data_IF_130827222850
#
_entry.id   IF_130827222850
#
_cell.length_a   1.000
_cell.length_b   1.000
_cell.length_c   1.000
_cell.angle_alpha   90.00
_cell.angle_beta   90.00
_cell.angle_gamma   90.00
#
_symmetry.space_group_name_H-M   'P 1'
#
loop_
_entity.id
_entity.type
_entity.pdbx_description
1 polymer ?
#
# COMPACT_ATOMS: atom_id res chain seq x y z
N UNK A 1 -15.67 -1.59 -5.37
CA UNK A 1 -14.75 -3.02 -5.00
C UNK A 1 -13.66 -2.40 -4.31
N UNK A 2 -14.12 -2.34 -3.53
CA UNK A 2 -13.00 -1.74 -2.20
C UNK A 2 -12.76 -2.86 -1.03
N UNK A 3 -12.35 -3.89 -1.38
CA UNK A 3 -12.02 -5.07 -0.18
C UNK A 3 -10.36 -5.44 -0.27
N UNK A 4 -9.80 -6.03 1.02
CA UNK A 4 -8.39 -6.34 1.02
C UNK A 4 -8.33 -7.33 0.67
N UNK A 5 -9.36 -7.87 -0.52
CA UNK A 5 -9.28 -8.92 -1.34
C UNK A 5 -8.39 -8.45 -2.61
N UNK A 6 -8.73 -7.21 -3.34
CA UNK A 6 -8.17 -6.79 -4.02
C UNK A 6 -7.01 -5.75 -4.22
N UNK A 7 -6.42 -5.84 -2.93
CA UNK A 7 -5.40 -4.83 -2.82
C UNK A 7 -4.31 -6.45 -2.89
N UNK A 8 -4.28 -7.94 -2.68
CA UNK A 8 -3.81 -9.01 -2.52
C UNK A 8 -3.53 -9.64 -3.99
N UNK A 9 -4.51 -9.07 -4.86
CA UNK A 9 -4.64 -9.36 -6.14
C UNK A 9 -3.43 -8.45 -6.77
N UNK A 10 -3.66 -6.93 -6.52
CA UNK A 10 -2.99 -6.27 -7.05
C UNK A 10 -1.41 -6.15 -6.94
N UNK A 11 -1.00 -6.77 -5.47
CA UNK A 11 0.26 -7.21 -4.91
C UNK A 11 0.94 -8.22 -5.98
N UNK A 12 -0.20 -9.14 -5.99
CA UNK A 12 0.20 -10.78 -6.95
C UNK A 12 0.46 -10.07 -8.36
N UNK A 13 0.11 -9.25 -8.55
CA UNK A 13 0.50 -8.26 -10.17
C UNK A 13 2.11 -8.00 -10.44
N UNK A 14 2.69 -7.03 -9.21
CA UNK A 14 3.70 -6.52 -9.21
C UNK A 14 4.80 -7.56 -9.31
N UNK A 15 5.71 -6.96 -10.55
CA UNK A 15 7.10 -8.23 -10.90
C UNK A 15 8.16 -7.96 -9.57
N UNK A 16 8.81 -9.23 -9.22
CA UNK A 16 9.82 -8.97 -8.31
C UNK A 16 10.72 -7.60 -8.07
N UNK A 17 11.13 -7.30 -9.48
CA UNK A 17 12.15 -6.00 -9.50
C UNK A 17 11.45 -4.78 -8.81
N UNK A 18 10.19 -4.13 -9.30
CA UNK A 18 9.37 -3.25 -8.64
C UNK A 18 8.81 -3.74 -7.21
N UNK A 19 8.75 -4.82 -6.85
CA UNK A 19 8.57 -4.63 -5.45
C UNK A 19 9.80 -4.24 -4.72
N UNK A 20 10.86 -4.73 -5.37
CA UNK A 20 12.24 -4.63 -4.77
C UNK A 20 12.40 -2.94 -4.45
N UNK A 21 11.51 -2.40 -6.16
CA UNK A 21 12.04 -0.69 -6.30
C UNK A 21 10.67 -0.16 -5.58
N UNK A 22 9.61 -0.50 -5.05
CA UNK A 22 8.78 -0.55 -4.06
C UNK A 22 9.34 0.13 -2.90
N UNK A 23 10.53 -1.36 -1.99
CA UNK A 23 10.89 -1.26 -0.91
C UNK A 23 12.17 -0.43 -0.61
N UNK A 24 12.86 -0.24 -1.83
CA UNK A 24 13.37 1.12 -1.43
C UNK A 24 12.60 2.61 -1.80
N UNK A 25 11.77 2.63 -2.68
CA UNK A 25 11.10 3.74 -2.23
C UNK A 25 10.12 4.35 -0.66
N UNK A 26 9.93 3.08 -0.06
CA UNK A 26 9.35 3.00 1.21
C UNK A 26 10.62 3.63 1.96
N UNK A 27 12.03 2.48 2.06
CA UNK A 27 12.68 3.46 3.02
C UNK A 27 13.56 4.25 2.68
N UNK A 28 13.18 5.18 1.49
CA UNK A 28 13.60 6.63 1.00
C UNK A 28 12.85 7.65 1.88
N UNK A 29 11.50 7.39 1.90
CA UNK A 29 10.49 8.32 2.15
C UNK A 29 10.57 8.81 3.89
N UNK A 30 10.86 10.01 3.68
CA UNK A 30 10.56 10.90 5.18
C UNK A 30 9.00 10.16 5.81
N UNK A 31 9.85 9.68 6.89
CA UNK A 31 8.84 9.26 8.18
C UNK A 31 7.87 10.18 9.11
N UNK A 32 6.93 10.61 8.04
CA UNK A 32 5.78 12.10 8.34
C UNK A 32 4.75 10.48 8.41
N UNK A 33 4.60 9.68 8.15
CA UNK A 33 3.52 9.08 8.00
C UNK A 33 3.64 7.59 8.49
N UNK A 34 4.49 7.16 9.36
CA UNK A 34 5.10 5.76 10.13
C UNK A 34 4.32 4.67 10.02
N UNK A 35 2.95 4.81 10.19
CA UNK A 35 2.14 3.80 10.34
C UNK A 35 1.60 3.50 8.31
N UNK A 36 1.25 4.10 7.88
CA UNK A 36 1.32 4.08 6.26
C UNK A 36 2.82 3.70 5.88
N UNK A 37 3.86 3.65 6.07
CA UNK A 37 5.16 3.15 5.89
C UNK A 37 5.31 1.38 5.99
N UNK A 38 5.07 1.57 7.56
CA UNK A 38 4.82 0.15 8.27
C UNK A 38 4.05 -0.60 7.20
N UNK A 39 2.53 -0.68 6.97
CA UNK A 39 1.63 -1.31 6.12
C UNK A 39 2.49 -1.63 4.93
N UNK A 40 2.75 -0.41 4.23
CA UNK A 40 3.55 -0.91 2.99
C UNK A 40 4.60 -2.02 2.86
N UNK A 41 5.30 -1.77 3.80
CA UNK A 41 6.55 -2.41 4.13
C UNK A 41 5.99 -3.97 4.56
N UNK A 42 4.81 -3.86 5.43
CA UNK A 42 4.59 -5.32 5.85
C UNK A 42 3.88 -6.00 4.41
N UNK A 43 3.05 -4.95 3.89
CA UNK A 43 2.22 -5.45 2.36
C UNK A 43 3.19 -6.17 1.23
N UNK A 44 4.38 -5.40 0.87
CA UNK A 44 5.37 -6.24 0.50
C UNK A 44 6.02 -7.61 0.86
N UNK A 45 6.42 -7.87 2.16
CA UNK A 45 7.07 -8.48 3.01
C UNK A 45 6.04 -10.12 2.69
N UNK A 46 4.76 -9.58 2.85
CA UNK A 46 3.17 -10.07 2.71
C UNK A 46 3.25 -11.17 1.34
N UNK A 47 3.72 -10.04 0.06
CA UNK A 47 3.12 -10.50 -1.20
C UNK A 47 4.93 -11.79 -1.60
N UNK A 48 5.96 -10.79 -0.91
CA UNK A 48 7.25 -11.95 -0.91
C UNK A 48 7.29 -13.77 -0.10
N UNK A 49 6.42 -13.26 0.99
CA UNK A 49 6.33 -14.73 2.14
C UNK A 49 5.25 -15.82 1.53
N UNK A 50 4.04 -15.05 0.75
CA UNK A 50 3.11 -15.68 -0.22
C UNK A 50 3.89 -16.68 -1.59
N UNK A 51 4.44 -15.64 -2.19
CA UNK A 51 5.74 -16.63 -3.34
C UNK A 51 6.54 -17.85 -2.67
N UNK A 52 6.98 -17.51 -1.65
CA UNK A 52 7.42 -18.40 -0.97
C UNK A 52 6.80 -19.47 -0.70
N UNK A 53 5.30 -19.26 -0.24
CA UNK A 53 4.40 -20.93 0.37
C UNK A 53 4.07 -20.49 1.52
N UNK A 54 4.38 -19.22 2.38
CA UNK A 54 3.52 -18.99 3.29
C UNK A 54 2.36 -18.40 3.26
N UNK A 55 1.48 -18.77 4.14
CA UNK A 55 -0.61 -17.76 3.81
C UNK A 55 -0.52 -17.30 5.08
N UNK A 56 -0.81 -16.22 4.72
CA UNK A 56 -1.41 -15.47 6.26
C UNK A 56 -2.12 -14.05 5.86
N UNK A 57 -3.23 -14.15 6.28
CA UNK A 57 -4.07 -12.95 6.48
C UNK A 57 -3.13 -11.81 6.22
N UNK A 58 -3.23 -10.74 5.08
CA UNK A 58 -2.98 -9.58 4.71
C UNK A 58 -3.86 -8.31 5.29
N UNK A 59 -3.79 -7.24 6.17
CA UNK A 59 -4.95 -6.49 6.94
C UNK A 59 -4.88 -5.29 6.01
N UNK A 60 -6.03 -4.96 6.27
CA UNK A 60 -6.23 -3.67 5.64
C UNK A 60 -5.35 -2.11 6.01
N UNK A 61 -5.47 -1.62 5.42
CA UNK A 61 -4.23 0.09 5.75
C UNK A 61 -4.48 0.74 7.02
N UNK A 62 -5.65 0.59 7.72
CA UNK A 62 -6.22 1.74 8.19
C UNK A 62 -6.07 0.51 9.67
N UNK A 63 -5.33 -0.63 9.83
CA UNK A 63 -5.03 -1.21 10.74
C UNK A 63 -3.96 -1.04 11.34
N UNK A 64 -3.03 -0.43 10.75
CA UNK A 64 -1.69 -0.14 10.84
C UNK A 64 -1.48 1.71 10.96
N UNK A 65 -2.88 2.48 10.84
CA UNK A 65 -2.91 3.79 10.58
C UNK A 65 -3.55 4.72 12.42
N UNK A 66 -2.67 5.68 12.73
CA UNK A 66 -3.48 6.59 13.63
C UNK A 66 -4.46 7.15 12.78
N UNK A 67 -5.68 7.66 13.57
CA UNK A 67 -6.63 8.72 12.58
C UNK A 67 -5.62 10.13 12.43
N UNK A 68 -4.89 10.29 12.85
CA UNK A 68 -4.13 11.63 13.06
C UNK A 68 -3.19 11.83 11.04
N UNK A 69 -3.19 10.13 11.25
CA UNK A 69 -2.69 9.98 9.75
C UNK A 69 -2.72 9.66 8.77
N UNK A 70 -4.76 9.46 8.65
CA UNK A 70 -5.44 9.70 7.34
C UNK A 70 -4.59 10.42 5.87
N UNK A 71 -5.24 11.79 6.33
CA UNK A 71 -5.05 12.31 4.91
C UNK A 71 -3.48 12.50 4.41
N UNK A 72 -2.77 12.49 5.44
CA UNK A 72 -1.06 12.74 5.04
C UNK A 72 -0.74 11.44 4.29
N UNK A 73 -1.35 10.20 4.96
CA UNK A 73 -1.24 8.95 4.34
C UNK A 73 -2.02 8.95 2.57
N UNK A 74 -3.01 9.43 2.48
CA UNK A 74 -3.18 9.59 1.35
C UNK A 74 -2.43 10.51 0.18
N UNK A 75 -2.18 11.32 0.85
CA UNK A 75 -1.24 12.59 0.28
C UNK A 75 0.49 11.67 -0.17
N UNK A 76 0.79 10.94 0.79
CA UNK A 76 2.08 9.92 0.41
C UNK A 76 1.30 8.88 -0.55
N UNK A 77 0.12 8.21 -0.44
CA UNK A 77 0.10 7.49 -1.51
C UNK A 77 -0.13 8.05 -3.00
N UNK A 78 -0.95 9.19 -3.14
CA UNK A 78 -0.77 9.54 -4.59
C UNK A 78 0.57 10.24 -4.97
N UNK A 79 1.60 11.03 -4.22
CA UNK A 79 2.80 11.27 -4.33
C UNK A 79 3.55 9.64 -4.85
N UNK A 80 3.81 8.56 -3.75
CA UNK A 80 4.21 7.58 -4.30
C UNK A 80 3.84 6.68 -5.81
N UNK A 81 2.63 7.15 -6.15
CA UNK A 81 1.95 6.35 -7.43
C UNK A 81 2.13 6.86 -8.24
N UNK A 82 2.50 8.63 -8.27
CA UNK A 82 2.87 9.34 -9.31
C UNK A 82 4.65 9.24 -9.71
N UNK A 83 5.07 8.63 -8.81
CA UNK A 83 6.76 8.74 -8.81
C UNK A 83 6.88 7.39 -9.91
N UNK A 84 5.87 6.48 -10.02
CA UNK A 84 5.83 5.19 -10.77
C UNK A 84 5.03 4.97 -11.71
N UNK A 85 4.47 5.99 -11.73
CA UNK A 85 3.32 6.03 -13.09
C UNK A 85 4.29 7.19 -14.58
N UNK A 86 5.21 7.96 -14.16
CA UNK A 86 6.18 8.03 -15.52
C UNK A 86 7.10 9.41 -14.88
N UNK A 87 7.00 10.20 -13.75
CA UNK A 87 7.40 11.33 -13.58
C UNK A 87 8.72 10.74 -13.04
N UNK A 88 9.36 9.94 -12.42
CA UNK A 88 10.50 9.34 -11.78
C UNK A 88 10.96 8.02 -12.43
N UNK A 89 12.11 7.66 -11.79
CA UNK A 89 13.46 6.74 -12.10
C UNK A 89 13.05 5.24 -12.20
N UNK A 90 11.55 4.71 -12.05
CA UNK A 90 11.40 3.62 -12.42
C UNK A 90 10.07 3.32 -12.50
N UNK A 91 9.47 3.37 -13.52
CA UNK A 91 8.26 3.34 -14.20
C UNK A 91 7.50 1.62 -13.77
N UNK A 92 6.72 1.93 -13.31
CA UNK A 92 6.09 0.33 -13.12
C UNK A 92 4.24 0.61 -13.05
N UNK A 93 3.80 0.71 -13.75
CA UNK A 93 2.13 0.51 -14.22
C UNK A 93 1.25 -0.20 -12.95
N UNK A 94 1.84 -1.74 -12.55
CA UNK A 94 1.37 -2.30 -11.55
C UNK A 94 1.45 -1.78 -9.89
N UNK A 95 2.60 -0.75 -9.75
CA UNK A 95 3.34 -0.40 -8.65
C UNK A 95 1.66 0.91 -8.41
N UNK A 96 1.97 1.63 -9.50
CA UNK A 96 1.30 2.85 -8.98
C UNK A 96 -0.26 2.52 -9.16
N UNK A 97 -0.84 1.60 -9.26
CA UNK A 97 -2.13 0.67 -9.73
C UNK A 97 -2.51 -0.21 -8.15
N UNK A 98 -1.52 -0.47 -7.55
CA UNK A 98 -1.65 -0.61 -6.08
C UNK A 98 -1.68 0.18 -5.37
N UNK A 99 -0.76 1.32 -5.33
CA UNK A 99 -0.92 2.56 -4.57
C UNK A 99 -2.39 3.28 -4.48
N UNK A 100 -2.82 3.36 -5.93
CA UNK A 100 -4.05 3.95 -6.12
C UNK A 100 -4.80 3.00 -5.06
N UNK A 101 -5.30 2.14 -5.43
CA UNK A 101 -5.79 0.92 -4.93
C UNK A 101 -5.66 0.91 -3.61
N UNK A 102 -4.78 1.08 -2.94
CA UNK A 102 -4.53 1.54 -1.12
C UNK A 102 -5.20 2.61 -1.13
N UNK A 103 -5.03 3.55 -1.39
CA UNK A 103 -5.66 4.82 -1.42
C UNK A 103 -6.97 5.05 -1.52
N UNK A 104 -7.92 4.12 -2.08
CA UNK A 104 -9.32 4.00 -2.42
C UNK A 104 -9.90 3.45 -1.19
N UNK A 105 -8.94 1.97 -0.82
CA UNK A 105 -9.38 1.08 0.42
C UNK A 105 -9.43 1.98 1.67
N UNK A 106 -7.97 2.51 1.69
CA UNK A 106 -8.08 3.48 3.30
C UNK A 106 -9.06 4.53 3.09
N UNK A 107 -9.60 5.16 1.88
CA UNK A 107 -10.96 6.17 1.97
C UNK A 107 -12.30 5.30 2.64
N UNK A 108 -12.40 4.22 2.08
CA UNK A 108 -13.56 3.21 2.12
C UNK A 108 -13.72 2.88 3.31
N UNK A 109 -12.81 2.53 4.11
CA UNK A 109 -11.82 1.92 5.60
C UNK A 109 -13.05 3.43 6.22
N UNK A 110 -11.99 4.41 6.07
CA UNK A 110 -12.25 5.40 6.90
C UNK A 110 -13.42 6.37 7.16
N UNK A 111 -14.79 6.00 5.87
CA UNK A 111 -16.09 6.12 5.54
C UNK A 111 -17.11 5.52 6.06
N UNK A 112 -16.63 4.17 6.20
CA UNK A 112 -17.13 3.23 7.41
C UNK A 112 -17.47 3.74 8.69
N UNK A 113 -18.44 4.32 8.76
CA UNK A 113 -18.86 4.45 10.46
C UNK A 113 -18.45 3.23 11.10
N UNK A 114 -17.87 3.35 12.26
CA UNK A 114 -17.85 2.34 13.07
C UNK A 114 -19.52 1.98 13.86
N UNK A 115 -20.21 1.21 13.01
CA UNK A 115 -21.26 0.38 13.45
C UNK A 115 -21.17 -0.48 14.11
N UNK A 116 -21.03 -0.03 15.91
CA UNK A 116 -21.71 -1.09 16.48
C UNK A 116 -20.80 -2.75 16.46
N UNK A 117 -19.54 -2.99 17.27
CA UNK A 117 -19.76 -3.96 17.44
C UNK A 117 -19.76 -3.78 19.61
#
# INVERSE_FOLDING_TARGET
MDSPADLTVALATISERDLHGLGLAIDGSPNVVPGLLAWLEAAVDWEVNRRAGMFYLLLGPRAALDDTETDASLMTLATLAACFRGDGRSESEPVAEFLELTAATLRAEVERPATLQ
#
